data_IF_049436206144
#
_entry.id   IF_049436206144
#
_cell.length_a   1.000
_cell.length_b   1.000
_cell.length_c   1.000
_cell.angle_alpha   90.00
_cell.angle_beta   90.00
_cell.angle_gamma   90.00
#
_symmetry.space_group_name_H-M   'P 1'
#
loop_
_entity.id
_entity.type
_entity.pdbx_description
1 polymer ?
#
# COMPACT_ATOMS: atom_id res chain seq x y z
N UNK A 1 3.49 2.11 -9.15
CA UNK A 1 4.76 2.14 -9.16
C UNK A 1 4.06 3.73 -10.04
N UNK A 2 3.31 3.30 -11.12
CA UNK A 2 2.57 4.25 -11.96
C UNK A 2 2.99 5.72 -11.19
N UNK A 3 2.09 5.67 -10.62
CA UNK A 3 1.26 6.79 -9.80
C UNK A 3 2.46 7.45 -8.95
N UNK A 4 3.26 6.52 -8.39
CA UNK A 4 4.58 7.31 -7.59
C UNK A 4 5.56 8.36 -8.57
N UNK A 5 5.82 7.99 -9.80
CA UNK A 5 6.70 8.28 -10.39
C UNK A 5 5.89 9.21 -11.54
N UNK A 6 4.55 9.46 -11.42
CA UNK A 6 3.95 10.60 -11.84
C UNK A 6 4.13 12.05 -11.62
N UNK A 7 4.11 11.63 -10.05
CA UNK A 7 4.40 12.66 -8.66
C UNK A 7 5.66 13.15 -8.27
N UNK A 8 6.47 12.32 -9.26
CA UNK A 8 7.97 12.76 -8.91
C UNK A 8 8.35 12.04 -8.15
N UNK A 9 7.80 11.25 -7.53
CA UNK A 9 8.48 10.14 -6.02
C UNK A 9 9.09 8.63 -6.50
N UNK A 10 10.18 8.97 -5.69
CA UNK A 10 11.25 7.77 -6.17
C UNK A 10 10.80 6.70 -5.49
N UNK A 11 11.10 5.40 -6.07
CA UNK A 11 10.37 4.37 -5.17
C UNK A 11 11.52 4.05 -3.64
N UNK A 12 12.52 5.28 -3.28
CA UNK A 12 12.95 5.55 -2.48
C UNK A 12 12.07 6.20 -1.09
N UNK A 13 11.55 7.18 -1.91
CA UNK A 13 11.32 8.24 -0.74
C UNK A 13 9.42 7.88 -0.69
N UNK A 14 8.82 6.77 -1.68
CA UNK A 14 7.51 6.36 -1.08
C UNK A 14 7.77 5.64 -0.21
N UNK A 15 8.92 5.10 -0.16
CA UNK A 15 8.68 3.90 1.43
C UNK A 15 8.78 4.39 2.34
N UNK A 16 9.42 5.92 2.37
CA UNK A 16 10.13 6.97 3.57
C UNK A 16 8.98 7.64 4.15
N UNK A 17 7.63 8.03 2.97
CA UNK A 17 6.23 8.52 2.77
C UNK A 17 5.08 7.45 3.75
N UNK A 18 5.39 6.01 3.25
CA UNK A 18 5.00 5.06 3.41
C UNK A 18 5.18 5.33 5.15
N UNK A 19 6.26 4.65 5.99
CA UNK A 19 6.62 5.28 7.36
C UNK A 19 6.06 6.14 7.76
N UNK A 20 6.35 7.22 7.32
CA UNK A 20 5.71 7.94 7.91
C UNK A 20 4.18 8.24 8.00
N UNK A 21 3.46 7.40 7.07
CA UNK A 21 2.08 7.73 7.24
C UNK A 21 1.45 6.29 8.53
N UNK A 22 2.80 5.85 9.05
CA UNK A 22 2.07 4.94 10.54
C UNK A 22 2.15 3.59 10.14
N UNK A 23 1.75 3.20 8.35
CA UNK A 23 1.36 1.73 7.85
C UNK A 23 2.38 0.76 8.16
N UNK A 24 3.84 0.83 7.60
CA UNK A 24 4.76 -0.03 8.42
C UNK A 24 5.44 0.89 8.99
N UNK A 25 6.66 0.36 10.24
CA UNK A 25 7.48 0.82 10.54
C UNK A 25 8.74 0.83 10.20
N UNK A 26 9.53 2.24 10.63
CA UNK A 26 10.69 2.83 9.50
C UNK A 26 11.30 1.54 9.97
N UNK A 27 11.73 1.23 11.20
CA UNK A 27 12.98 -0.39 11.24
C UNK A 27 12.52 -1.26 10.25
N UNK A 28 11.53 -1.76 10.06
CA UNK A 28 10.94 -2.79 9.31
C UNK A 28 11.48 -2.39 7.93
N UNK A 29 10.92 -1.29 7.27
CA UNK A 29 11.12 -0.57 6.29
C UNK A 29 13.06 -0.49 5.69
N UNK A 30 13.92 -0.25 6.77
CA UNK A 30 15.05 0.55 6.77
C UNK A 30 16.25 -1.29 6.44
N UNK A 31 15.65 -1.99 7.62
CA UNK A 31 16.45 -3.63 7.48
C UNK A 31 15.82 -4.13 5.90
N UNK A 32 14.55 -4.32 5.52
CA UNK A 32 14.36 -5.20 4.17
C UNK A 32 14.57 -4.35 3.13
N UNK A 33 15.03 -2.90 2.77
CA UNK A 33 15.25 -2.03 1.84
C UNK A 33 16.65 -1.33 1.70
N UNK A 34 17.13 -1.94 3.26
CA UNK A 34 18.77 -1.53 2.76
C UNK A 34 18.86 -0.08 2.83
N UNK A 35 18.50 0.66 3.93
CA UNK A 35 18.65 1.89 4.18
C UNK A 35 19.90 2.17 5.61
N UNK A 36 20.23 2.70 5.10
CA UNK A 36 21.37 3.00 6.35
C UNK A 36 20.81 4.43 6.86
N UNK A 37 20.97 4.88 8.47
CA UNK A 37 20.31 6.24 8.74
C UNK A 37 20.99 7.30 7.79
N UNK A 38 21.89 7.98 7.52
CA UNK A 38 21.97 8.50 6.48
C UNK A 38 21.23 9.25 5.23
N UNK A 39 21.01 7.73 4.02
CA UNK A 39 20.11 7.25 3.59
C UNK A 39 19.14 7.90 3.88
N UNK A 40 18.47 7.68 5.08
CA UNK A 40 17.12 7.85 5.06
C UNK A 40 17.08 9.23 5.75
N UNK A 41 17.69 9.77 6.04
CA UNK A 41 17.30 11.20 6.39
C UNK A 41 17.64 11.86 5.04
N UNK A 42 18.58 11.73 4.13
CA UNK A 42 18.51 12.32 2.95
C UNK A 42 17.01 12.09 2.47
N UNK A 43 16.43 11.67 2.42
CA UNK A 43 14.82 11.21 1.57
C UNK A 43 13.92 11.91 2.83
N UNK A 44 13.83 12.11 3.67
CA UNK A 44 13.42 13.09 4.91
C UNK A 44 13.62 14.64 4.36
N UNK A 45 14.79 14.82 4.47
CA UNK A 45 15.02 16.42 4.22
C UNK A 45 14.73 16.47 2.92
N UNK A 46 14.85 15.91 1.55
CA UNK A 46 14.32 15.64 0.05
C UNK A 46 13.25 15.97 0.39
N UNK A 47 11.77 15.38 0.79
CA UNK A 47 10.71 14.89 1.39
C UNK A 47 9.90 16.58 1.86
N UNK A 48 10.87 16.70 2.87
CA UNK A 48 10.96 18.15 3.58
C UNK A 48 10.92 19.46 2.87
N UNK A 49 11.91 19.45 2.26
CA UNK A 49 11.99 20.65 1.12
C UNK A 49 10.84 20.55 0.12
N UNK A 50 10.28 19.92 0.05
CA UNK A 50 9.22 19.86 -1.18
C UNK A 50 7.64 19.71 -0.03
N UNK A 51 7.92 20.25 0.96
CA UNK A 51 6.70 20.37 2.13
C UNK A 51 6.02 19.19 2.50
N UNK A 52 6.09 17.99 2.01
CA UNK A 52 5.51 16.58 2.21
C UNK A 52 5.98 16.33 3.52
N UNK A 53 6.90 16.31 4.44
CA UNK A 53 7.23 15.91 5.48
C UNK A 53 7.49 17.31 6.74
N UNK A 54 7.41 16.88 7.80
CA UNK A 54 7.90 18.32 8.21
C UNK A 54 9.30 17.39 8.92
N UNK A 55 10.37 18.47 9.63
CA UNK A 55 11.99 17.99 9.51
C UNK A 55 11.87 16.75 10.49
N UNK A 56 11.07 16.71 11.39
CA UNK A 56 11.02 15.30 12.52
C UNK A 56 10.73 14.00 11.86
N UNK A 57 10.32 13.82 10.02
CA UNK A 57 10.08 13.39 9.56
C UNK A 57 8.67 12.64 9.07
N UNK A 58 7.40 13.52 10.02
CA UNK A 58 6.26 13.56 9.65
C UNK A 58 5.51 14.19 8.85
N UNK A 59 4.39 13.24 8.52
CA UNK A 59 3.21 13.79 6.99
C UNK A 59 3.09 15.35 7.65
N UNK A 60 2.97 16.40 6.73
CA UNK A 60 2.10 17.34 6.43
C UNK A 60 1.15 17.37 5.74
N UNK A 61 0.17 17.59 6.12
CA UNK A 61 -0.99 18.10 4.89
C UNK A 61 -0.77 17.73 3.30
N UNK A 62 0.25 18.60 2.72
CA UNK A 62 0.09 17.81 1.62
C UNK A 62 0.95 16.86 1.25
N UNK A 63 1.57 16.22 2.31
CA UNK A 63 2.40 14.75 2.17
C UNK A 63 0.91 13.63 2.28
N UNK A 64 -0.48 13.98 3.38
CA UNK A 64 -1.25 13.28 3.25
C UNK A 64 -2.11 13.16 2.14
N UNK A 65 -2.04 14.46 1.35
CA UNK A 65 -2.77 14.52 0.19
C UNK A 65 -2.39 13.86 -0.75
N UNK A 66 -0.84 14.31 -1.04
CA UNK A 66 -0.75 13.21 -2.01
C UNK A 66 -0.70 11.56 -1.75
N UNK A 67 -0.65 11.32 -0.90
CA UNK A 67 -0.49 9.75 -0.35
C UNK A 67 -1.92 9.46 -0.33
N UNK A 68 -3.29 10.02 -0.59
CA UNK A 68 -4.46 9.97 -0.55
C UNK A 68 -4.39 9.87 -2.14
N UNK A 69 -4.00 10.48 -3.04
CA UNK A 69 -4.52 10.98 -4.52
C UNK A 69 -3.11 9.68 -5.06
N UNK A 70 -2.13 9.01 -4.70
CA UNK A 70 -1.44 7.70 -5.10
C UNK A 70 -2.55 6.84 -4.64
N UNK A 71 -2.70 6.55 -3.60
CA UNK A 71 -3.79 5.50 -3.38
C UNK A 71 -5.15 5.35 -4.48
N UNK A 72 -6.12 6.72 -4.36
CA UNK A 72 -7.28 6.66 -5.40
C UNK A 72 -6.29 6.28 -6.73
N UNK A 73 -5.38 6.92 -6.87
CA UNK A 73 -4.85 6.77 -8.67
C UNK A 73 -4.84 5.24 -9.10
N UNK A 74 -4.42 3.91 -7.42
CA UNK A 74 -3.66 3.02 -8.03
C UNK A 74 -4.77 2.12 -7.62
N UNK A 75 -5.89 2.49 -6.76
CA UNK A 75 -7.32 1.75 -6.80
C UNK A 75 -8.18 1.80 -8.55
N UNK A 76 -8.38 3.31 -8.61
CA UNK A 76 -8.55 3.20 -10.07
C UNK A 76 -8.13 2.41 -11.22
N UNK A 77 -6.55 2.45 -10.89
CA UNK A 77 -5.58 1.31 -11.89
C UNK A 77 -6.38 0.05 -11.63
N UNK A 78 -6.28 -0.50 -9.99
CA UNK A 78 -6.58 -1.86 -9.74
C UNK A 78 -8.44 -2.24 -10.69
N UNK A 79 -9.21 -1.15 -10.13
CA UNK A 79 -10.68 -1.50 -10.54
C UNK A 79 -10.76 -1.39 -12.09
N UNK A 80 -9.99 -0.84 -12.51
CA UNK A 80 -9.81 -0.82 -14.53
C UNK A 80 -9.48 -2.18 -14.67
N UNK A 81 -8.42 -2.60 -14.14
CA UNK A 81 -7.76 -4.20 -14.40
C UNK A 81 -9.12 -5.22 -14.29
N UNK A 82 -9.95 -5.02 -13.53
CA UNK A 82 -10.88 -5.98 -13.15
C UNK A 82 -12.65 -5.85 -13.65
N UNK A 83 -12.41 -4.48 -14.61
CA UNK A 83 -13.71 -4.51 -14.77
C UNK A 83 -13.92 -4.60 -16.52
N UNK A 84 -13.02 -6.01 -17.38
CA UNK A 84 -12.50 -6.93 -17.79
C UNK A 84 -13.36 -8.28 -17.46
N UNK A 85 -13.60 -8.25 -16.46
CA UNK A 85 -14.30 -9.41 -15.93
C UNK A 85 -15.69 -9.23 -15.71
N UNK A 86 -16.36 -10.69 -15.82
CA UNK A 86 -17.94 -11.02 -16.05
C UNK A 86 -17.98 -11.11 -14.22
N UNK A 87 -19.19 -11.18 -14.03
CA UNK A 87 -19.46 -11.33 -12.32
C UNK A 87 -18.90 -12.82 -11.98
N UNK A 88 -19.25 -13.94 -13.07
CA UNK A 88 -18.55 -15.38 -12.90
C UNK A 88 -17.13 -15.60 -12.82
N UNK A 89 -16.53 -14.39 -13.30
CA UNK A 89 -15.12 -14.52 -13.88
C UNK A 89 -14.56 -14.11 -12.39
N UNK A 90 -15.00 -12.73 -11.87
CA UNK A 90 -15.01 -12.39 -10.13
C UNK A 90 -15.04 -12.99 -9.49
N UNK A 91 -16.46 -13.91 -9.37
CA UNK A 91 -16.92 -14.50 -8.12
C UNK A 91 -16.17 -16.19 -8.10
N UNK A 92 -15.33 -16.27 -9.30
CA UNK A 92 -13.97 -17.50 -9.78
C UNK A 92 -13.14 -17.50 -9.22
N UNK A 93 -12.66 -16.05 -9.30
CA UNK A 93 -11.40 -15.35 -8.64
C UNK A 93 -11.47 -15.40 -7.37
N UNK A 94 -12.96 -14.93 -6.21
CA UNK A 94 -12.57 -14.97 -5.09
C UNK A 94 -12.88 -16.65 -4.81
N UNK A 95 -13.29 -17.10 -5.46
CA UNK A 95 -13.53 -18.70 -4.86
C UNK A 95 -12.04 -19.23 -5.23
N UNK A 96 -11.16 -18.84 -5.63
CA UNK A 96 -9.78 -19.62 -6.20
C UNK A 96 -8.86 -18.73 -5.14
N UNK A 97 -8.75 -17.38 -5.10
CA UNK A 97 -7.72 -16.92 -3.95
C UNK A 97 -7.78 -16.84 -2.98
N UNK A 98 -9.15 -16.81 -2.19
CA UNK A 98 -9.42 -16.79 -0.77
C UNK A 98 -8.79 -18.02 -0.07
N UNK A 99 -8.91 -19.25 -0.13
CA UNK A 99 -8.31 -20.63 -0.22
C UNK A 99 -6.75 -20.20 0.18
N UNK A 100 -5.72 -19.90 -0.64
CA UNK A 100 -4.87 -19.61 -0.69
C UNK A 100 -4.31 -18.54 0.05
N UNK A 101 -4.99 -17.46 -0.16
CA UNK A 101 -5.01 -15.97 1.35
C UNK A 101 -5.04 -16.82 2.40
N UNK A 102 -5.94 -17.26 2.72
CA UNK A 102 -6.44 -18.23 4.07
C UNK A 102 -5.04 -18.96 5.05
N UNK A 103 -4.43 -19.63 3.46
CA UNK A 103 -3.32 -20.80 3.76
C UNK A 103 -2.15 -19.81 4.39
N UNK A 104 -1.36 -19.08 3.39
CA UNK A 104 -0.58 -17.91 3.89
C UNK A 104 -0.68 -17.16 5.21
N UNK A 105 -1.97 -16.52 5.28
CA UNK A 105 -2.26 -15.88 6.80
C UNK A 105 -2.38 -17.08 7.58
N UNK A 106 -2.72 -18.09 7.58
CA UNK A 106 -2.55 -19.12 9.05
C UNK A 106 -1.07 -19.53 9.00
N UNK A 107 -0.64 -19.44 8.01
CA UNK A 107 1.14 -20.10 8.01
C UNK A 107 1.96 -18.88 9.09
N UNK A 108 1.22 -17.62 8.94
CA UNK A 108 2.24 -16.51 10.20
C UNK A 108 2.94 -16.06 9.37
N UNK A 109 3.23 -16.55 8.24
CA UNK A 109 4.36 -15.52 7.20
C UNK A 109 3.98 -14.34 6.54
N UNK A 110 2.86 -13.60 6.95
CA UNK A 110 2.05 -12.14 6.78
C UNK A 110 2.27 -11.56 8.21
N UNK A 111 2.80 -10.77 7.79
CA UNK A 111 2.66 -9.55 9.22
C UNK A 111 1.18 -8.96 8.86
N UNK A 112 0.93 -8.69 10.70
CA UNK A 112 -0.77 -8.31 11.00
C UNK A 112 -1.21 -7.25 10.45
N UNK A 113 -0.39 -6.38 10.00
CA UNK A 113 -0.22 -5.36 9.03
C UNK A 113 0.49 -5.32 7.46
N UNK A 114 -0.61 -5.33 6.91
CA UNK A 114 0.42 -4.85 5.41
C UNK A 114 -0.52 -3.67 4.68
N UNK A 115 0.78 -2.69 4.04
CA UNK A 115 1.00 -1.69 3.48
C UNK A 115 -0.38 -1.60 2.60
N UNK A 116 -1.02 -2.76 2.49
CA UNK A 116 -1.94 -2.60 1.74
C UNK A 116 -3.58 -2.46 1.72
N UNK A 117 -3.78 -2.26 3.40
CA UNK A 117 -4.76 -1.83 4.49
C UNK A 117 -5.70 -2.61 4.37
N UNK A 118 -5.38 -4.45 4.34
CA UNK A 118 -6.48 -5.66 4.11
C UNK A 118 -6.29 -6.31 5.74
N UNK A 119 -7.57 -5.97 6.19
CA UNK A 119 -7.32 -6.63 7.75
C UNK A 119 -7.70 -8.12 7.63
N UNK A 120 -6.99 -8.99 8.21
CA UNK A 120 -7.14 -10.24 8.24
C UNK A 120 -8.66 -11.03 8.47
N UNK A 121 -8.93 -10.09 9.25
CA UNK A 121 -10.72 -10.37 9.99
C UNK A 121 -11.89 -10.24 8.92
N UNK A 122 -11.51 -9.54 7.41
CA UNK A 122 -12.40 -10.10 5.87
C UNK A 122 -12.42 -10.81 5.13
N UNK A 123 -11.82 -11.89 5.69
CA UNK A 123 -11.03 -13.20 4.66
C UNK A 123 -12.15 -14.40 5.46
N UNK A 124 -13.44 -14.13 6.44
CA UNK A 124 -14.07 -15.18 6.71
C UNK A 124 -15.33 -16.09 5.55
N UNK A 125 -15.63 -14.96 4.94
CA UNK A 125 -16.43 -15.24 2.96
C UNK A 125 -14.82 -15.56 1.63
N UNK A 126 -15.66 -16.58 1.05
CA UNK A 126 -15.17 -16.35 -0.28
C UNK A 126 -15.42 -16.19 -1.41
N UNK A 127 -16.90 -15.49 -1.21
CA UNK A 127 -17.90 -15.04 -2.10
C UNK A 127 -17.28 -13.52 -2.46
N UNK A 128 -18.11 -13.12 -3.23
CA UNK A 128 -17.67 -11.56 -4.22
C UNK A 128 -18.73 -10.79 -3.99
N UNK A 129 -19.90 -11.34 -3.01
CA UNK A 129 -21.15 -10.79 -2.64
C UNK A 129 -21.56 -9.76 -3.91
N UNK A 130 -21.92 -9.60 -4.70
CA UNK A 130 -22.03 -9.56 -6.13
C UNK A 130 -23.58 -9.12 -6.18
N UNK A 131 -24.17 -8.06 -5.99
CA UNK A 131 -25.28 -7.73 -5.93
C UNK A 131 -26.31 -8.45 -7.19
N UNK A 132 -26.92 -9.03 -6.73
CA UNK A 132 -27.80 -10.16 -7.91
C UNK A 132 -28.50 -8.62 -8.62
N UNK A 133 -28.10 -8.68 -9.99
CA UNK A 133 -28.97 -8.09 -11.58
C UNK A 133 -30.07 -8.66 -11.57
#
# INVERSE_FOLDING_TARGET
>A
MAALTAAGISGRESNVLHAAAGGVPRDYIARTRDYDEAAWRDHVHALAARGLLHDDGSLTRAGRELKDEIESTTDALGLSALHALTDDEVETLFQTLTPITRAVVAAGDVPALTPMALGRDELHDGSAHLAAH
#
